data_IF_247329065128
#
_entry.id   IF_247329065128
#
_cell.length_a   1.000
_cell.length_b   1.000
_cell.length_c   1.000
_cell.angle_alpha   90.00
_cell.angle_beta   90.00
_cell.angle_gamma   90.00
#
_symmetry.space_group_name_H-M   'P 1'
#
loop_
_entity.id
_entity.type
_entity.pdbx_description
1 polymer ?
#
# COMPACT_ATOMS: atom_id res chain seq x y z
N UNK A 1 -14.17 -26.51 -28.05
CA UNK A 1 -15.33 -25.20 -27.45
C UNK A 1 -15.25 -24.42 -26.22
N UNK A 2 -14.45 -23.09 -26.29
CA UNK A 2 -13.92 -23.13 -24.66
C UNK A 2 -15.04 -21.53 -24.40
N UNK A 3 -16.25 -21.46 -23.32
CA UNK A 3 -17.30 -20.63 -23.29
C UNK A 3 -16.88 -19.68 -22.18
N UNK A 4 -16.10 -18.30 -22.69
CA UNK A 4 -15.75 -17.70 -22.11
C UNK A 4 -16.48 -17.19 -20.39
N UNK A 5 -15.90 -17.13 -19.41
CA UNK A 5 -17.39 -16.12 -17.99
C UNK A 5 -17.43 -15.11 -18.67
N UNK A 6 -19.09 -14.94 -18.27
CA UNK A 6 -19.64 -13.77 -18.47
C UNK A 6 -19.18 -12.39 -17.84
N UNK A 7 -18.91 -12.66 -16.31
CA UNK A 7 -18.29 -11.85 -15.12
C UNK A 7 -16.67 -11.87 -14.92
N UNK A 8 -16.18 -10.99 -14.88
CA UNK A 8 -14.73 -11.02 -13.82
C UNK A 8 -13.88 -10.73 -15.08
N UNK A 9 -12.25 -11.02 -14.44
CA UNK A 9 -11.15 -10.83 -15.58
C UNK A 9 -11.25 -12.41 -16.11
N UNK A 10 -10.89 -12.28 -17.27
CA UNK A 10 -10.39 -13.63 -17.99
C UNK A 10 -8.92 -13.70 -18.89
N UNK A 11 -7.93 -14.45 -18.36
CA UNK A 11 -6.75 -14.83 -19.41
C UNK A 11 -6.93 -16.16 -19.95
N UNK A 12 -6.38 -15.84 -20.80
CA UNK A 12 -5.17 -17.04 -21.74
C UNK A 12 -4.01 -17.20 -21.52
N UNK A 13 -3.93 -18.51 -20.41
CA UNK A 13 -2.83 -18.89 -20.23
C UNK A 13 -1.89 -19.79 -21.63
N UNK A 14 -0.92 -19.73 -22.00
CA UNK A 14 -0.13 -20.39 -22.97
C UNK A 14 1.10 -21.08 -22.80
N UNK A 15 1.30 -21.95 -22.49
CA UNK A 15 2.27 -22.91 -21.58
C UNK A 15 3.02 -23.29 -22.76
N UNK A 16 4.29 -23.38 -23.61
CA UNK A 16 4.92 -23.95 -24.43
C UNK A 16 5.72 -25.21 -23.54
N UNK A 17 5.71 -26.45 -23.74
CA UNK A 17 6.21 -27.52 -23.07
C UNK A 17 7.11 -28.01 -24.37
N UNK A 18 8.45 -28.34 -23.72
CA UNK A 18 9.26 -29.50 -24.86
C UNK A 18 8.32 -31.13 -25.25
N UNK A 19 8.25 -30.89 -26.15
CA UNK A 19 8.04 -32.19 -27.20
C UNK A 19 8.59 -33.42 -26.75
N UNK A 20 9.82 -34.01 -27.02
CA UNK A 20 10.39 -35.01 -26.67
C UNK A 20 11.26 -34.74 -26.01
N UNK A 21 11.80 -35.75 -25.45
CA UNK A 21 13.25 -36.04 -24.69
C UNK A 21 14.51 -35.55 -25.27
N UNK A 22 15.51 -34.52 -24.24
CA UNK A 22 16.59 -33.92 -24.54
C UNK A 22 16.99 -34.22 -23.36
N UNK A 23 18.41 -34.35 -23.46
CA UNK A 23 19.35 -34.25 -22.51
C UNK A 23 19.14 -32.64 -21.60
N UNK A 24 18.92 -33.28 -20.33
CA UNK A 24 18.25 -32.17 -19.34
C UNK A 24 17.25 -31.46 -19.35
N UNK A 25 16.17 -31.99 -20.21
CA UNK A 25 14.54 -31.26 -20.99
C UNK A 25 14.07 -32.50 -21.00
N UNK A 26 13.34 -33.36 -20.56
CA UNK A 26 12.71 -34.36 -20.56
C UNK A 26 11.32 -33.84 -20.70
N UNK A 27 10.34 -34.44 -22.03
CA UNK A 27 9.24 -34.17 -22.38
C UNK A 27 8.36 -34.00 -21.49
N UNK A 28 7.69 -32.72 -22.08
CA UNK A 28 6.51 -32.12 -20.95
C UNK A 28 7.28 -30.69 -19.75
N UNK A 29 8.75 -30.24 -20.12
CA UNK A 29 9.43 -29.64 -19.78
C UNK A 29 8.62 -28.12 -19.95
N UNK A 30 8.41 -27.24 -18.77
CA UNK A 30 8.08 -26.15 -19.46
C UNK A 30 9.30 -25.45 -19.87
N UNK A 31 8.65 -24.66 -21.13
CA UNK A 31 10.38 -24.13 -21.96
C UNK A 31 9.83 -22.54 -21.67
N UNK A 32 8.44 -22.06 -21.49
CA UNK A 32 7.81 -20.76 -21.08
C UNK A 32 6.53 -20.75 -21.26
N UNK A 33 6.27 -19.29 -21.03
CA UNK A 33 4.72 -19.30 -20.74
C UNK A 33 4.13 -18.10 -21.30
N UNK A 34 3.31 -17.49 -21.86
CA UNK A 34 2.69 -16.47 -21.90
C UNK A 34 1.03 -16.12 -21.08
N UNK A 35 0.80 -15.27 -21.25
CA UNK A 35 -0.67 -14.58 -20.50
C UNK A 35 -1.23 -13.51 -21.73
N UNK A 36 -2.36 -13.31 -21.93
CA UNK A 36 -3.05 -13.06 -22.96
C UNK A 36 -4.26 -13.04 -22.01
N UNK A 37 -4.72 -10.99 -21.94
CA UNK A 37 -6.28 -10.63 -21.59
C UNK A 37 -6.79 -10.81 -22.29
N UNK A 38 -8.13 -11.77 -22.19
CA UNK A 38 -9.57 -11.76 -22.93
C UNK A 38 -10.32 -10.90 -22.60
N UNK A 39 -10.10 -10.52 -21.55
CA UNK A 39 -11.09 -9.66 -21.01
C UNK A 39 -10.50 -9.25 -19.50
N UNK A 40 -10.78 -7.53 -19.75
CA UNK A 40 -10.44 -6.94 -18.54
C UNK A 40 -11.86 -6.56 -17.58
N UNK A 41 -12.24 -6.24 -16.65
CA UNK A 41 -13.16 -5.78 -15.67
C UNK A 41 -12.63 -4.17 -14.86
N UNK A 42 -13.02 -3.47 -14.75
CA UNK A 42 -12.55 -2.12 -14.36
C UNK A 42 -12.97 -2.79 -12.53
N UNK A 43 -11.73 -2.71 -11.79
CA UNK A 43 -12.27 -2.77 -10.31
C UNK A 43 -12.63 -1.90 -9.63
N UNK A 44 -13.86 -2.15 -9.28
CA UNK A 44 -14.72 -1.15 -8.59
C UNK A 44 -14.91 -1.64 -7.20
N UNK A 45 -13.70 -0.80 -6.46
CA UNK A 45 -13.56 -0.78 -4.92
C UNK A 45 -15.04 -0.02 -4.48
N UNK A 46 -15.95 -1.10 -3.43
CA UNK A 46 -16.78 -0.83 -2.78
C UNK A 46 -16.81 0.32 -1.99
N UNK A 47 -17.53 1.34 -2.51
CA UNK A 47 -17.62 2.67 -1.40
C UNK A 47 -17.84 2.31 0.07
N UNK A 48 -17.18 2.90 0.65
CA UNK A 48 -17.05 2.58 2.70
C UNK A 48 -18.55 2.98 2.97
N UNK A 49 -19.48 2.17 3.27
CA UNK A 49 -20.97 2.08 3.72
C UNK A 49 -20.62 2.00 5.06
N UNK A 50 -19.94 1.39 5.75
CA UNK A 50 -19.64 0.97 7.76
C UNK A 50 -19.49 2.78 8.32
N UNK A 51 -20.95 3.13 8.55
CA UNK A 51 -21.11 4.21 9.17
C UNK A 51 -21.15 4.27 10.13
N UNK A 52 -20.58 5.04 11.23
CA UNK A 52 -20.79 4.71 12.66
C UNK A 52 -20.02 5.96 13.68
N UNK A 53 -20.10 5.87 14.95
CA UNK A 53 -19.44 7.37 15.92
C UNK A 53 -18.37 6.93 15.98
N UNK A 54 -17.80 7.76 15.99
CA UNK A 54 -16.11 7.91 16.47
C UNK A 54 -16.10 9.37 16.97
N UNK A 55 -15.31 9.09 18.16
CA UNK A 55 -14.08 9.92 18.88
C UNK A 55 -12.50 9.98 18.69
N UNK A 56 -12.31 11.03 18.22
CA UNK A 56 -11.32 11.50 18.31
C UNK A 56 -10.44 12.00 19.86
N UNK A 57 -9.06 11.27 20.11
CA UNK A 57 -8.32 12.39 21.14
C UNK A 57 -7.23 12.23 20.61
N UNK A 58 -6.63 13.26 20.71
CA UNK A 58 -5.37 13.94 20.21
C UNK A 58 -4.73 14.83 21.28
N UNK A 59 -3.70 14.74 21.20
CA UNK A 59 -2.50 14.68 21.92
C UNK A 59 -0.84 15.56 21.13
N UNK A 60 0.05 16.11 21.53
CA UNK A 60 0.91 16.60 20.49
C UNK A 60 1.93 15.71 20.14
N UNK A 61 1.85 14.28 20.51
CA UNK A 61 2.39 12.81 20.02
C UNK A 61 1.50 12.11 18.79
N UNK A 62 0.25 11.84 19.51
CA UNK A 62 -0.55 11.00 19.43
C UNK A 62 -1.88 11.58 19.00
N UNK A 63 -2.74 10.94 17.64
CA UNK A 63 -4.21 10.69 17.67
C UNK A 63 -4.80 9.59 17.56
N UNK A 64 -5.51 9.12 18.07
CA UNK A 64 -6.38 8.10 18.79
C UNK A 64 -8.36 7.97 18.34
N UNK A 65 -7.98 7.41 17.73
CA UNK A 65 -9.35 6.76 16.31
C UNK A 65 -10.16 6.22 17.08
N UNK A 66 -11.33 6.33 18.07
CA UNK A 66 -11.91 5.02 18.58
C UNK A 66 -13.53 5.05 17.79
N UNK A 67 -14.26 3.97 17.85
CA UNK A 67 -15.70 3.40 17.57
C UNK A 67 -15.62 2.57 18.33
N UNK A 68 -16.96 1.75 18.87
CA UNK A 68 -17.69 0.43 19.54
C UNK A 68 -16.08 -0.44 19.63
N UNK A 69 -15.87 -1.31 18.19
CA UNK A 69 -15.41 -2.07 18.27
C UNK A 69 -13.48 -1.91 17.44
N UNK A 70 -13.14 -0.38 17.17
CA UNK A 70 -11.87 -0.36 17.03
C UNK A 70 -11.32 0.72 17.47
N UNK A 71 -9.77 0.83 17.93
CA UNK A 71 -9.16 1.70 18.71
C UNK A 71 -7.80 1.83 17.53
N UNK A 72 -7.63 2.59 16.84
CA UNK A 72 -6.68 3.30 16.03
C UNK A 72 -5.54 4.08 16.65
N UNK A 73 -4.64 4.15 16.61
CA UNK A 73 -3.84 5.04 16.89
C UNK A 73 -2.34 5.11 15.40
N UNK A 74 -2.47 6.66 15.87
CA UNK A 74 -1.63 6.86 14.55
C UNK A 74 -0.77 8.33 15.71
N UNK A 75 0.77 8.04 15.22
CA UNK A 75 1.79 8.72 15.31
C UNK A 75 1.68 9.93 14.77
N UNK A 76 2.13 11.48 15.25
CA UNK A 76 1.78 12.31 14.47
C UNK A 76 3.51 13.03 14.20
N UNK A 77 4.61 12.57 14.71
CA UNK A 77 6.04 12.81 14.44
C UNK A 77 6.08 12.08 13.90
N UNK A 78 5.75 10.87 13.01
CA UNK A 78 6.38 9.74 12.39
C UNK A 78 5.33 9.75 10.93
N UNK A 79 4.36 9.73 11.50
CA UNK A 79 3.50 10.04 10.16
C UNK A 79 2.44 8.37 9.87
N UNK A 80 2.84 7.46 11.20
CA UNK A 80 2.33 6.19 10.83
C UNK A 80 1.24 5.59 11.98
N UNK A 81 0.68 4.40 11.31
CA UNK A 81 -0.41 3.91 12.09
C UNK A 81 0.37 2.91 13.03
N UNK A 82 0.60 3.30 14.80
CA UNK A 82 1.54 2.32 15.48
C UNK A 82 0.08 1.46 15.75
N UNK A 83 -0.85 1.37 16.28
CA UNK A 83 -1.75 0.47 16.40
C UNK A 83 -3.33 0.33 15.75
N UNK A 84 -3.49 -0.88 15.41
CA UNK A 84 -4.98 -0.63 14.53
C UNK A 84 -5.27 -1.95 15.44
N UNK A 85 -6.04 -1.65 16.80
CA UNK A 85 -7.25 -2.42 17.44
C UNK A 85 -8.13 -2.81 16.54
N UNK A 86 -8.73 -4.16 16.36
CA UNK A 86 -10.32 -4.11 15.90
C UNK A 86 -10.69 -5.23 16.66
N UNK A 87 -12.07 -5.17 17.13
CA UNK A 87 -12.85 -6.42 18.29
C UNK A 87 -11.43 -7.02 18.70
N UNK A 88 -10.91 -6.37 20.00
CA UNK A 88 -9.70 -6.53 20.84
C UNK A 88 -8.54 -6.90 20.30
N UNK A 89 -8.38 -6.91 18.76
CA UNK A 89 -7.12 -8.00 18.39
C UNK A 89 -6.60 -7.10 17.89
N UNK A 90 -5.43 -6.69 18.33
CA UNK A 90 -4.37 -6.08 17.47
C UNK A 90 -3.85 -6.49 16.11
N UNK A 91 -3.89 -5.89 14.49
CA UNK A 91 -3.77 -6.20 13.19
C UNK A 91 -2.36 -5.76 12.62
N UNK A 92 -1.83 -4.86 13.33
CA UNK A 92 -0.30 -4.74 12.68
C UNK A 92 0.95 -5.61 13.84
N UNK A 93 1.56 -5.93 13.25
CA UNK A 93 2.86 -6.85 13.46
C UNK A 93 3.92 -5.49 14.11
N UNK A 94 3.87 -4.69 13.07
CA UNK A 94 4.71 -3.11 13.26
C UNK A 94 3.98 -2.17 12.68
N UNK A 95 4.65 -0.61 12.99
CA UNK A 95 4.37 0.33 12.41
C UNK A 95 3.68 0.38 10.54
N UNK A 96 2.94 1.21 10.55
CA UNK A 96 2.44 1.05 8.82
C UNK A 96 3.47 2.20 8.56
N UNK A 97 4.23 1.87 7.19
CA UNK A 97 5.45 3.01 6.80
C UNK A 97 6.05 3.10 5.45
N UNK A 98 5.77 4.42 5.25
CA UNK A 98 6.01 4.70 3.21
C UNK A 98 7.50 4.00 3.22
N UNK A 99 7.97 3.28 2.46
CA UNK A 99 8.98 2.68 1.87
C UNK A 99 8.87 3.23 0.51
N UNK A 100 10.21 3.74 0.18
CA UNK A 100 10.58 3.86 -1.47
C UNK A 100 12.03 2.75 -1.77
N UNK A 101 12.64 2.59 -1.11
CA UNK A 101 13.86 1.38 -1.20
C UNK A 101 13.56 0.21 -1.77
N UNK A 102 14.19 -0.20 -2.49
CA UNK A 102 14.31 -1.87 -2.60
C UNK A 102 15.29 -2.18 -2.81
N UNK A 103 15.28 -3.74 -2.31
CA UNK A 103 17.25 -4.48 -2.59
C UNK A 103 18.08 -4.20 -4.22
N UNK A 104 18.59 -3.64 -4.59
CA UNK A 104 18.96 -3.53 -5.55
C UNK A 104 19.46 -4.43 -6.53
N UNK A 105 18.78 -5.44 -7.83
CA UNK A 105 19.21 -6.54 -8.66
C UNK A 105 20.99 -6.34 -9.13
N UNK A 106 21.02 -7.40 -9.94
CA UNK A 106 22.56 -6.97 -11.08
C UNK A 106 21.86 -5.96 -11.96
N UNK A 107 20.72 -6.03 -12.25
CA UNK A 107 20.44 -5.07 -13.45
C UNK A 107 19.98 -3.63 -12.96
N UNK A 108 20.62 -3.00 -11.30
CA UNK A 108 20.76 -2.11 -10.71
C UNK A 108 22.13 -1.65 -10.55
N UNK A 109 23.24 -2.51 -11.16
CA UNK A 109 24.56 -2.18 -10.72
C UNK A 109 25.04 -0.65 -10.88
N UNK A 110 24.51 0.21 -11.95
CA UNK A 110 24.93 1.58 -11.90
C UNK A 110 24.06 2.40 -11.53
N UNK A 111 22.79 2.11 -11.70
CA UNK A 111 21.51 3.10 -10.84
C UNK A 111 21.61 2.97 -9.34
N UNK A 112 22.06 1.95 -9.19
CA UNK A 112 22.08 1.79 -6.73
C UNK A 112 23.11 3.24 -6.68
N UNK A 113 23.76 3.60 -7.64
CA UNK A 113 24.99 4.61 -6.50
C UNK A 113 24.37 5.84 -6.45
N UNK A 114 23.63 5.84 -7.59
CA UNK A 114 22.64 7.54 -7.87
C UNK A 114 21.91 7.05 -6.57
N UNK A 115 20.89 6.07 -6.94
CA UNK A 115 19.75 5.68 -5.16
C UNK A 115 20.56 6.11 -3.98
N UNK A 116 21.41 5.00 -3.71
CA UNK A 116 22.05 6.10 -2.40
C UNK A 116 22.55 6.75 -2.43
N UNK A 117 23.56 7.81 -3.39
CA UNK A 117 23.75 9.00 -3.28
C UNK A 117 22.79 10.00 -2.91
N UNK A 118 21.81 9.49 -3.72
CA UNK A 118 20.31 10.46 -3.32
C UNK A 118 19.64 10.12 -2.23
N UNK A 119 20.29 9.04 -1.55
CA UNK A 119 19.70 8.67 -0.10
C UNK A 119 18.50 7.59 -0.03
N UNK A 120 17.69 7.33 -1.11
CA UNK A 120 16.58 6.37 -1.16
C UNK A 120 16.39 5.35 0.27
N UNK A 121 17.69 4.64 0.32
CA UNK A 121 17.95 3.56 1.19
C UNK A 121 18.03 4.27 2.78
N UNK A 122 17.27 5.48 2.81
CA UNK A 122 17.69 6.17 4.60
C UNK A 122 16.67 7.41 4.76
N UNK A 123 15.98 7.49 3.26
CA UNK A 123 14.77 8.02 3.86
C UNK A 123 13.70 8.20 4.72
N UNK A 124 13.26 9.14 5.66
CA UNK A 124 12.98 9.12 6.60
C UNK A 124 11.52 9.69 6.33
N UNK A 125 10.37 9.76 6.96
CA UNK A 125 9.13 10.67 7.06
C UNK A 125 9.25 12.12 7.86
N UNK A 126 8.96 12.87 7.27
CA UNK A 126 8.75 14.20 7.83
C UNK A 126 7.24 14.81 7.94
N UNK A 127 6.80 14.80 8.70
CA UNK A 127 5.07 15.48 9.05
C UNK A 127 5.50 16.81 9.08
N UNK A 128 4.28 17.06 8.38
CA UNK A 128 4.08 18.87 8.19
C UNK A 128 3.02 19.21 9.02
N UNK A 129 1.37 18.45 8.79
CA UNK A 129 0.74 18.31 9.53
C UNK A 129 -0.48 17.49 9.53
N UNK A 130 -1.11 17.08 10.63
CA UNK A 130 -2.47 16.05 10.60
C UNK A 130 -3.43 16.85 10.81
N UNK A 131 -4.63 16.13 10.40
CA UNK A 131 -5.86 16.68 10.57
C UNK A 131 -6.61 15.68 10.67
N UNK A 132 -7.15 15.76 11.51
CA UNK A 132 -8.50 14.30 11.80
C UNK A 132 -9.77 15.00 11.73
N UNK A 133 -10.98 14.60 11.32
CA UNK A 133 -12.28 15.23 11.24
C UNK A 133 -13.08 13.54 10.78
N UNK A 134 -14.50 13.94 11.81
CA UNK A 134 -15.55 12.86 11.52
C UNK A 134 -16.80 13.15 10.91
N UNK A 135 -17.26 13.23 9.21
CA UNK A 135 -18.28 13.74 8.70
C UNK A 135 -19.29 12.24 7.68
N UNK A 136 -20.23 12.32 7.98
CA UNK A 136 -21.19 11.46 7.76
C UNK A 136 -21.11 10.22 7.85
N UNK A 137 -20.78 9.80 9.44
CA UNK A 137 -20.39 8.20 9.67
C UNK A 137 -18.74 7.75 9.80
N UNK A 138 -17.93 8.36 9.08
CA UNK A 138 -16.68 8.46 8.92
C UNK A 138 -15.62 9.00 9.57
N UNK A 139 -14.65 8.26 9.98
CA UNK A 139 -13.54 9.23 10.12
C UNK A 139 -12.59 9.55 8.87
N UNK A 140 -11.90 10.73 8.79
CA UNK A 140 -10.79 11.08 8.08
C UNK A 140 -9.65 11.51 8.84
N UNK A 141 -8.81 10.58 8.30
CA UNK A 141 -7.33 10.92 8.91
C UNK A 141 -6.59 11.82 7.55
N UNK A 142 -6.21 12.79 7.92
CA UNK A 142 -5.50 13.27 6.30
C UNK A 142 -3.97 13.95 7.17
N UNK A 143 -2.93 13.47 6.63
CA UNK A 143 -1.48 13.88 6.89
C UNK A 143 -0.68 14.16 5.80
N UNK A 144 -0.13 15.62 5.80
CA UNK A 144 0.97 15.80 4.62
C UNK A 144 2.28 16.04 5.68
N UNK A 145 3.32 14.75 4.64
CA UNK A 145 4.47 14.73 4.42
C UNK A 145 5.68 14.65 3.90
N UNK A 146 6.89 14.94 3.98
CA UNK A 146 7.96 14.43 2.70
C UNK A 146 8.26 13.26 3.46
N UNK A 147 8.83 12.34 2.65
CA UNK A 147 10.13 11.49 2.60
C UNK A 147 11.35 11.96 2.26
N UNK A 148 12.35 12.44 3.12
CA UNK A 148 13.64 12.83 2.87
C UNK A 148 14.61 11.99 3.21
N UNK A 149 16.20 11.91 3.35
CA UNK A 149 17.15 11.47 4.08
C UNK A 149 17.78 12.90 4.98
N UNK A 150 18.34 12.11 5.99
CA UNK A 150 19.02 13.44 6.45
C UNK A 150 19.85 14.57 5.40
N UNK A 151 19.76 15.91 5.84
CA UNK A 151 20.99 16.92 5.26
C UNK A 151 20.67 16.84 4.08
N UNK A 152 19.66 16.17 2.98
CA UNK A 152 19.54 16.48 1.12
C UNK A 152 17.97 16.76 1.25
N UNK A 153 17.98 16.84 0.20
CA UNK A 153 16.72 17.13 -0.40
C UNK A 153 15.27 16.25 -0.80
N UNK A 154 14.18 16.94 -0.47
CA UNK A 154 13.49 15.64 -0.39
C UNK A 154 13.34 15.08 -1.74
N UNK A 155 12.85 13.68 -1.41
CA UNK A 155 12.42 12.98 -2.72
C UNK A 155 11.20 12.64 -3.00
N UNK A 156 9.92 12.77 -2.23
CA UNK A 156 8.98 13.07 -2.20
C UNK A 156 7.77 13.78 -1.55
N UNK A 157 7.17 14.73 -1.93
CA UNK A 157 5.97 15.28 -0.79
C UNK A 157 4.87 14.25 -1.06
N UNK A 158 4.19 13.90 0.23
CA UNK A 158 2.91 13.06 0.26
C UNK A 158 1.91 13.93 0.76
N UNK A 159 0.66 13.89 0.22
CA UNK A 159 -0.72 13.83 0.86
C UNK A 159 -1.75 12.51 0.54
N UNK A 160 -1.65 12.43 2.29
CA UNK A 160 -2.26 10.92 2.75
C UNK A 160 -3.58 11.09 3.40
N UNK A 161 -4.41 10.14 2.58
CA UNK A 161 -6.00 10.44 3.70
C UNK A 161 -6.49 9.07 3.78
N UNK A 162 -6.61 8.79 4.94
CA UNK A 162 -6.83 7.23 5.76
C UNK A 162 -8.20 7.70 6.13
N UNK A 163 -9.25 7.29 5.37
CA UNK A 163 -11.14 7.11 5.65
C UNK A 163 -11.25 5.79 6.27
N UNK A 164 -11.32 6.08 7.52
CA UNK A 164 -12.04 4.61 8.24
C UNK A 164 -13.17 4.65 8.44
N UNK A 165 -13.86 3.39 8.38
CA UNK A 165 -15.47 2.74 8.80
C UNK A 165 -15.80 1.85 10.02
N UNK A 166 -16.43 2.06 10.42
CA UNK A 166 -16.77 1.56 11.52
C UNK A 166 -16.71 -0.34 11.90
N UNK A 167 -16.79 -0.48 10.84
CA UNK A 167 -16.20 -2.00 10.37
C UNK A 167 -14.80 -2.03 10.54
N UNK A 168 -13.90 -0.79 10.66
CA UNK A 168 -12.71 -1.73 11.26
C UNK A 168 -12.00 -1.46 9.54
N UNK A 169 -12.59 -1.28 8.35
CA UNK A 169 -12.09 -0.99 7.21
C UNK A 169 -11.47 0.49 6.73
N UNK A 170 -10.74 0.12 6.23
CA UNK A 170 -9.59 1.87 6.13
C UNK A 170 -9.21 1.80 4.27
N UNK A 171 -9.58 2.96 4.01
CA UNK A 171 -9.36 3.26 2.35
C UNK A 171 -8.30 4.57 2.64
N UNK A 172 -7.22 3.62 1.59
CA UNK A 172 -5.71 4.98 1.94
C UNK A 172 -5.66 5.65 0.32
N UNK A 173 -5.63 7.01 0.38
CA UNK A 173 -5.28 7.41 -0.65
C UNK A 173 -4.00 8.26 -0.36
N UNK A 174 -3.04 8.21 -1.33
CA UNK A 174 -1.72 8.67 -1.27
C UNK A 174 -1.86 9.73 -2.73
N UNK A 175 -1.26 10.82 -2.24
CA UNK A 175 -0.80 11.84 -3.28
C UNK A 175 0.24 11.83 -3.36
N UNK A 176 1.49 11.68 -4.17
CA UNK A 176 3.08 11.62 -4.15
C UNK A 176 3.25 12.78 -5.21
N UNK A 177 4.26 13.73 -4.80
CA UNK A 177 4.84 14.70 -5.84
C UNK A 177 6.06 14.61 -5.62
N UNK A 178 7.28 13.66 -6.64
CA UNK A 178 8.00 14.07 -6.72
C UNK A 178 8.83 15.85 -6.60
N UNK A 179 9.68 15.94 -6.02
CA UNK A 179 10.68 16.90 -5.97
C UNK A 179 12.01 17.09 -6.69
#
# INVERSE_FOLDING_TARGET
DYKMPRKGNCFLNIVYVSRDDRPLVPSGHELGRDQLTLRSEEIVLPEQKAKGEFKIQEDEKELVVRSSDLRYTFNKLTGEWTHLVYKNQERLAQPMSFNIWRAPTDNDMYVRQEWKRCGYDRALPRVYSVKAKVKDGLCSVRCKMSLAPIYLQKILTLDVTYRIGSDGSMDVSVKAKKE
#
